data_IF_287321445092
#
_entry.id   IF_287321445092
#
_cell.length_a   1.000
_cell.length_b   1.000
_cell.length_c   1.000
_cell.angle_alpha   90.00
_cell.angle_beta   90.00
_cell.angle_gamma   90.00
#
_symmetry.space_group_name_H-M   'P 1'
#
loop_
_entity.id
_entity.type
_entity.pdbx_description
1 polymer ?
#
# COMPACT_ATOMS: atom_id res chain seq x y z
N UNK A 1 4.91 20.27 -5.59
CA UNK A 1 6.32 20.48 -5.14
C UNK A 1 7.01 18.98 -4.59
N UNK A 2 7.56 18.52 -5.78
CA UNK A 2 7.78 17.02 -5.27
C UNK A 2 9.65 17.30 -4.10
N UNK A 3 9.99 18.73 -3.15
CA UNK A 3 10.69 18.34 -1.98
C UNK A 3 11.39 17.54 -2.03
N UNK A 4 12.39 17.48 -3.43
CA UNK A 4 13.63 16.69 -3.63
C UNK A 4 13.71 15.72 -3.84
N UNK A 5 12.51 15.00 -4.27
CA UNK A 5 12.10 13.87 -5.14
C UNK A 5 12.50 14.13 -6.74
N UNK A 6 12.48 12.80 -7.38
CA UNK A 6 12.56 12.68 -8.70
C UNK A 6 11.36 11.87 -9.44
N UNK A 7 10.95 12.33 -10.35
CA UNK A 7 9.75 11.47 -10.63
C UNK A 7 10.67 10.39 -11.22
N UNK A 8 10.97 8.91 -11.81
CA UNK A 8 11.05 8.19 -12.29
C UNK A 8 10.10 7.14 -13.12
N UNK A 9 10.36 7.45 -14.26
CA UNK A 9 9.66 6.32 -15.31
C UNK A 9 9.79 5.17 -15.40
N UNK A 10 8.77 4.42 -15.40
CA UNK A 10 9.18 2.55 -15.65
C UNK A 10 9.74 2.81 -17.72
N UNK A 11 10.49 2.04 -17.88
CA UNK A 11 10.74 1.76 -19.33
C UNK A 11 10.01 0.73 -19.36
N UNK A 12 8.73 0.84 -21.08
CA UNK A 12 7.59 0.25 -21.58
C UNK A 12 7.77 -1.16 -21.61
N UNK A 13 7.00 -2.16 -21.13
CA UNK A 13 7.21 -3.38 -21.51
C UNK A 13 8.41 -3.89 -20.75
N UNK A 14 8.54 -3.30 -19.55
CA UNK A 14 9.09 -3.97 -18.14
C UNK A 14 7.86 -3.94 -16.89
N UNK A 15 7.45 -5.36 -17.28
CA UNK A 15 6.70 -5.53 -16.23
C UNK A 15 7.19 -5.92 -14.64
N UNK A 16 8.10 -5.99 -14.80
CA UNK A 16 9.14 -6.90 -13.01
C UNK A 16 8.66 -5.25 -12.44
N UNK A 17 8.90 -4.09 -12.81
CA UNK A 17 9.24 -2.80 -12.42
C UNK A 17 7.87 -2.40 -11.22
N UNK A 18 6.79 -3.08 -12.46
CA UNK A 18 5.88 -2.50 -11.57
C UNK A 18 5.19 -3.92 -10.44
N UNK A 19 5.85 -5.10 -10.54
CA UNK A 19 4.72 -6.17 -9.73
C UNK A 19 4.95 -6.01 -7.87
N UNK A 20 5.17 -5.07 -7.22
CA UNK A 20 5.61 -4.86 -6.29
C UNK A 20 3.96 -4.07 -6.04
N UNK A 21 4.17 -3.12 -6.80
CA UNK A 21 2.74 -2.29 -6.81
C UNK A 21 1.41 -2.44 -6.86
N UNK A 22 1.71 -3.85 -8.01
CA UNK A 22 0.58 -4.53 -8.39
C UNK A 22 0.34 -5.95 -7.68
N UNK A 23 1.00 -6.03 -6.92
CA UNK A 23 0.83 -7.23 -5.67
C UNK A 23 0.06 -6.67 -4.58
N UNK A 24 0.43 -4.94 -4.31
CA UNK A 24 -0.12 -4.07 -2.96
C UNK A 24 -1.28 -4.49 -4.02
N UNK A 25 -1.79 -3.74 -4.90
CA UNK A 25 -3.11 -3.07 -5.18
C UNK A 25 -3.67 -3.97 -5.65
N UNK A 26 -3.94 -5.36 -6.03
CA UNK A 26 -4.15 -6.83 -5.87
C UNK A 26 -5.06 -7.12 -4.60
N UNK A 27 -3.64 -7.08 -3.75
CA UNK A 27 -4.05 -7.68 -2.42
C UNK A 27 -4.95 -6.46 -1.89
N UNK A 28 -4.75 -5.20 -1.79
CA UNK A 28 -6.07 -4.50 -1.52
C UNK A 28 -7.11 -4.63 -1.93
N UNK A 29 -7.41 -4.74 -3.10
CA UNK A 29 -8.38 -4.98 -3.91
C UNK A 29 -9.14 -6.21 -2.95
N UNK A 30 -8.85 -7.60 -3.11
CA UNK A 30 -9.27 -8.71 -2.67
C UNK A 30 -9.55 -8.57 -0.83
N UNK A 31 -8.91 -7.89 -0.37
CA UNK A 31 -9.01 -7.63 1.20
C UNK A 31 -9.90 -6.61 1.90
N UNK A 32 -9.72 -5.74 1.38
CA UNK A 32 -10.39 -4.89 1.63
C UNK A 32 -11.80 -3.80 0.92
N UNK A 33 -11.19 -3.48 -0.51
CA UNK A 33 -12.15 -3.00 -1.13
C UNK A 33 -13.81 -4.24 -1.60
N UNK A 34 -13.00 -5.14 -2.04
CA UNK A 34 -14.14 -6.37 -2.50
C UNK A 34 -14.18 -6.95 -1.05
N UNK A 35 -13.97 -6.95 -0.16
CA UNK A 35 -14.18 -8.16 1.32
C UNK A 35 -15.73 -7.42 1.80
N UNK A 36 -15.66 -6.32 1.60
CA UNK A 36 -17.51 -5.49 2.11
C UNK A 36 -17.79 -4.21 1.09
N UNK A 37 -19.17 -4.48 1.53
CA UNK A 37 -20.10 -3.38 0.75
C UNK A 37 -19.55 -2.33 1.63
N UNK A 38 -19.15 -0.79 0.65
CA UNK A 38 -19.33 0.37 1.31
C UNK A 38 -20.53 1.21 0.84
N UNK A 39 -21.17 1.62 2.24
CA UNK A 39 -22.18 2.30 1.86
C UNK A 39 -22.23 4.05 2.39
N UNK A 40 -20.68 4.61 2.38
CA UNK A 40 -19.94 5.63 2.77
C UNK A 40 -18.79 6.01 1.98
N UNK A 41 -18.14 7.07 1.08
CA UNK A 41 -16.74 7.37 1.00
C UNK A 41 -15.83 7.27 2.94
N UNK A 42 -16.86 8.07 2.90
CA UNK A 42 -16.12 8.81 4.26
C UNK A 42 -15.37 7.36 5.04
N UNK A 43 -16.68 6.72 4.89
CA UNK A 43 -16.10 5.43 6.22
C UNK A 43 -15.71 4.51 5.66
N UNK A 44 -15.73 4.48 4.06
CA UNK A 44 -14.41 3.70 3.31
C UNK A 44 -13.08 4.36 3.10
N UNK A 45 -12.99 5.57 3.77
CA UNK A 45 -11.97 6.16 3.89
C UNK A 45 -10.81 5.88 5.21
N UNK A 46 -11.57 6.49 5.95
CA UNK A 46 -11.23 5.57 7.71
C UNK A 46 -10.26 4.43 7.52
N UNK A 47 -11.43 3.12 7.31
CA UNK A 47 -11.55 2.08 6.99
C UNK A 47 -9.87 1.50 6.59
N UNK A 48 -9.65 2.56 5.33
CA UNK A 48 -8.62 2.22 4.59
C UNK A 48 -7.12 2.77 5.57
N UNK A 49 -7.62 3.71 5.82
CA UNK A 49 -6.20 3.97 7.09
C UNK A 49 -6.03 2.73 7.68
N UNK A 50 -7.06 2.54 8.70
CA UNK A 50 -6.69 1.40 9.61
C UNK A 50 -5.82 0.25 8.96
N UNK A 51 -6.49 -0.41 8.01
CA UNK A 51 -6.10 -1.46 6.73
C UNK A 51 -5.15 -1.17 6.53
N UNK A 52 -4.37 0.11 5.78
CA UNK A 52 -2.99 0.21 5.77
C UNK A 52 -1.87 -0.03 6.47
N UNK A 53 -2.55 0.37 8.31
CA UNK A 53 -1.48 0.24 9.27
C UNK A 53 -1.29 -1.06 9.01
N UNK A 54 -2.63 -2.07 9.46
CA UNK A 54 -2.50 -3.15 9.57
C UNK A 54 -1.44 -3.87 8.56
N UNK A 55 -1.83 -3.68 7.47
CA UNK A 55 -0.62 -4.43 6.61
C UNK A 55 0.35 -3.88 6.52
N UNK A 56 1.09 -3.01 6.60
CA UNK A 56 2.30 -2.12 7.32
C UNK A 56 2.93 -2.87 8.29
N UNK A 57 2.41 -3.09 8.95
CA UNK A 57 3.09 -3.61 10.94
C UNK A 57 2.34 -4.71 11.58
N UNK A 58 1.62 -5.20 10.87
CA UNK A 58 0.97 -6.34 11.64
C UNK A 58 0.65 -7.50 10.90
N UNK A 59 0.37 -7.48 9.38
CA UNK A 59 0.62 -8.22 8.86
C UNK A 59 1.64 -9.12 8.64
N UNK A 60 1.55 -10.80 8.66
CA UNK A 60 2.67 -11.60 8.11
C UNK A 60 3.41 -11.19 6.38
N UNK A 61 4.29 -11.21 6.31
CA UNK A 61 4.55 -11.96 4.45
C UNK A 61 5.95 -12.31 4.66
N UNK A 62 5.46 -13.86 4.10
CA UNK A 62 6.23 -15.02 3.57
C UNK A 62 7.91 -14.54 3.03
N UNK A 63 7.16 -13.72 2.51
CA UNK A 63 8.53 -13.09 1.72
C UNK A 63 9.43 -12.11 2.42
N UNK A 64 9.03 -11.63 4.12
CA UNK A 64 9.78 -11.38 4.82
C UNK A 64 10.10 -12.31 5.68
N UNK A 65 9.73 -13.18 5.63
CA UNK A 65 10.33 -14.36 7.18
C UNK A 65 9.23 -14.51 8.35
N UNK A 66 7.90 -14.19 7.84
CA UNK A 66 6.62 -13.99 8.28
C UNK A 66 6.53 -12.73 9.21
N UNK A 67 7.28 -11.40 9.14
CA UNK A 67 6.94 -10.90 9.39
C UNK A 67 6.52 -9.25 8.77
N UNK A 68 6.13 -8.51 9.59
CA UNK A 68 5.51 -7.29 8.72
C UNK A 68 6.57 -6.37 8.13
N UNK A 69 5.64 -5.95 6.83
CA UNK A 69 6.91 -5.40 5.77
C UNK A 69 7.63 -3.80 6.55
N UNK A 70 6.98 -3.49 7.76
CA UNK A 70 8.04 -2.25 7.76
C UNK A 70 9.16 -2.52 9.07
N UNK A 71 9.16 -3.64 9.04
CA UNK A 71 10.35 -4.77 10.45
C UNK A 71 11.44 -4.48 9.21
N UNK A 72 11.57 -3.81 7.33
CA UNK A 72 12.74 -3.63 6.87
C UNK A 72 13.24 -2.61 6.39
N UNK A 73 12.03 -1.93 7.52
CA UNK A 73 12.37 0.18 7.02
C UNK A 73 13.33 0.00 8.69
N UNK A 74 13.93 1.18 8.08
CA UNK A 74 14.53 1.54 9.47
C UNK A 74 14.18 2.96 10.24
N UNK A 75 13.24 3.33 9.99
CA UNK A 75 12.17 4.74 9.65
C UNK A 75 10.52 3.86 9.79
N UNK A 76 10.01 4.59 10.51
CA UNK A 76 8.69 4.17 10.70
C UNK A 76 7.49 5.16 9.64
N UNK A 77 7.41 4.19 8.64
CA UNK A 77 6.24 5.23 7.55
C UNK A 77 4.79 4.60 7.34
N UNK A 78 3.98 5.32 7.63
CA UNK A 78 2.41 5.03 6.98
C UNK A 78 2.08 6.17 6.00
N UNK A 79 3.00 6.22 4.89
CA UNK A 79 2.95 7.09 3.92
C UNK A 79 1.75 7.08 2.69
N UNK A 80 0.58 6.30 2.91
CA UNK A 80 -0.36 5.87 1.63
C UNK A 80 -1.61 6.68 2.13
N UNK A 81 -0.84 8.20 2.38
CA UNK A 81 -2.19 8.98 2.54
C UNK A 81 -1.75 9.46 1.16
N UNK A 82 -2.84 9.59 0.01
CA UNK A 82 -3.37 9.80 -1.30
C UNK A 82 -3.53 11.33 -1.32
N UNK A 83 -2.41 11.54 -1.63
CA UNK A 83 -2.27 13.49 -2.10
C UNK A 83 -3.53 13.79 -3.27
N UNK A 84 -4.69 13.37 -3.02
CA UNK A 84 -5.94 14.08 -3.26
C UNK A 84 -5.66 15.30 -3.03
N UNK A 85 -5.57 16.53 -3.06
CA UNK A 85 -6.06 17.73 -3.02
C UNK A 85 -6.00 18.42 -4.07
#
# INVERSE_FOLDING_TARGET
>A
VLRGARHQRITPYTPRHNGKVERYHRILAEEFLYAHAWTSEQHRTDALTVWNVHYNYHRPHTAAGNQPPATRLHTGVTNVMASYI
#
